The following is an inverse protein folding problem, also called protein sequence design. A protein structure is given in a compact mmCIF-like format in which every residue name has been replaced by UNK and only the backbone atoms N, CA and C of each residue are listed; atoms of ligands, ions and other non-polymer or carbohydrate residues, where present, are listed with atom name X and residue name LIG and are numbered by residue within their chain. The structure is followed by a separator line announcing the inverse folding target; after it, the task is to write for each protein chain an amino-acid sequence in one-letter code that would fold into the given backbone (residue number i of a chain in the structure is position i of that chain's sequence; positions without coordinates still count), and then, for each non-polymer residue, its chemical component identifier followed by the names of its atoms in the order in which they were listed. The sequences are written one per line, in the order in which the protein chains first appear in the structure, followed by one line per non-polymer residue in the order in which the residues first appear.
data_IF_033205017386
#
_entry.id   IF_033205017386
#
_cell.length_a   1.000
_cell.length_b   1.000
_cell.length_c   1.000
_cell.angle_alpha   90.00
_cell.angle_beta   90.00
_cell.angle_gamma   90.00
#
_symmetry.space_group_name_H-M   'P 1'
#
loop_
_entity.id
_entity.type
_entity.pdbx_description
1 polymer ?
#
# COMPACT_ATOMS: atom_id res chain seq x y z
N UNK A 1 6.33 -3.19 -13.01
CA UNK A 1 5.94 -4.16 -12.72
C UNK A 1 5.92 -5.11 -11.52
N UNK A 2 6.41 -5.05 -10.51
CA UNK A 2 5.86 -5.65 -9.19
C UNK A 2 4.55 -5.83 -8.55
N UNK A 3 4.03 -3.87 -8.80
CA UNK A 3 2.94 -3.68 -8.06
C UNK A 3 1.74 -4.73 -8.92
N UNK A 4 1.75 -4.60 -10.53
CA UNK A 4 0.64 -5.36 -10.80
C UNK A 4 0.60 -6.62 -11.02
N UNK A 5 1.89 -7.68 -10.73
CA UNK A 5 2.08 -8.84 -10.48
C UNK A 5 1.81 -9.44 -9.08
N UNK A 6 1.73 -8.26 -8.00
CA UNK A 6 1.32 -8.74 -6.76
C UNK A 6 -0.25 -8.64 -6.68
N UNK A 7 -1.08 -7.77 -7.13
CA UNK A 7 -2.36 -7.19 -7.38
C UNK A 7 -3.21 -8.42 -8.25
N UNK A 8 -2.30 -9.25 -9.24
CA UNK A 8 -3.18 -9.90 -10.14
C UNK A 8 -3.41 -11.03 -9.58
N UNK A 9 -1.88 -11.81 -8.76
CA UNK A 9 -1.85 -12.91 -8.05
C UNK A 9 -3.18 -13.17 -7.27
N UNK A 10 -3.58 -12.51 -6.75
CA UNK A 10 -4.76 -12.87 -5.54
C UNK A 10 -6.40 -12.44 -6.68
N UNK A 11 -6.72 -12.20 -8.06
CA UNK A 11 -7.36 -12.61 -8.48
C UNK A 11 -8.54 -11.11 -7.44
N UNK A 12 -8.03 -10.11 -7.63
CA UNK A 12 -8.74 -8.83 -6.68
C UNK A 12 -10.58 -8.66 -7.16
N UNK A 13 -10.94 -8.32 -6.43
CA UNK A 13 -12.29 -8.09 -6.51
C UNK A 13 -12.55 -6.21 -5.86
N UNK A 14 -11.64 -6.18 -4.85
CA UNK A 14 -11.39 -4.56 -4.42
C UNK A 14 -9.94 -4.65 -4.19
N UNK A 15 -9.31 -3.28 -4.69
CA UNK A 15 -8.10 -2.62 -4.21
C UNK A 15 -7.79 -1.38 -3.87
N UNK A 16 -7.41 -1.60 -2.75
CA UNK A 16 -7.59 -0.06 -1.95
C UNK A 16 -6.07 0.80 -1.98
N UNK A 17 -6.23 1.68 -2.45
CA UNK A 17 -4.54 2.56 -2.18
C UNK A 17 -4.62 3.79 -1.67
N UNK A 18 -3.68 3.66 -0.88
CA UNK A 18 -3.35 4.84 0.37
C UNK A 18 -2.24 5.77 -0.52
N UNK A 19 -2.29 6.72 -0.88
CA UNK A 19 -1.50 7.46 -1.04
C UNK A 19 -1.43 7.34 -2.99
N UNK A 20 -2.10 8.38 -3.26
CA UNK A 20 -1.75 8.87 -5.03
C UNK A 20 -1.09 9.40 -5.52
N UNK A 21 -0.82 10.83 -5.46
CA UNK A 21 0.15 11.67 -5.82
C UNK A 21 -0.05 11.57 -7.56
N UNK A 22 1.25 10.77 -8.17
CA UNK A 22 1.30 11.47 -9.53
C UNK A 22 0.68 10.39 -10.23
N UNK A 23 0.04 9.08 -9.69
CA UNK A 23 -0.51 8.08 -10.17
C UNK A 23 0.21 6.66 -10.73
N UNK A 24 1.44 6.93 -10.61
CA UNK A 24 2.15 5.72 -10.74
C UNK A 24 1.69 4.63 -10.14
N UNK A 25 1.44 4.28 -9.32
CA UNK A 25 0.67 3.11 -8.62
C UNK A 25 -0.20 2.98 -8.95
N UNK A 26 -1.69 3.94 -8.86
CA UNK A 26 -2.69 3.60 -9.33
C UNK A 26 -2.61 3.10 -11.01
N UNK A 27 -2.19 3.48 -11.66
CA UNK A 27 -2.29 2.86 -13.30
C UNK A 27 -1.63 1.40 -13.47
N UNK A 28 -0.86 0.77 -12.35
CA UNK A 28 -0.38 -0.08 -12.00
C UNK A 28 -2.03 -1.59 -11.54
N UNK A 29 -2.87 -0.75 -10.69
CA UNK A 29 -3.61 -1.38 -10.18
C UNK A 29 -4.86 -1.32 -11.22
N UNK A 30 -5.07 -0.15 -11.84
CA UNK A 30 -6.04 -0.12 -13.05
C UNK A 30 -5.77 -1.01 -14.17
N UNK A 31 -4.38 -1.32 -14.27
CA UNK A 31 -4.02 -2.46 -15.32
C UNK A 31 -4.57 -3.76 -14.69
N UNK A 32 -4.23 -4.36 -13.20
CA UNK A 32 -4.74 -5.51 -12.64
C UNK A 32 -5.94 -5.44 -12.90
N UNK A 33 -6.77 -4.36 -12.33
CA UNK A 33 -8.33 -4.91 -11.97
C UNK A 33 -8.91 -4.59 -13.38
N UNK A 34 -8.42 -4.20 -14.21
CA UNK A 34 -8.99 -4.35 -16.10
C UNK A 34 -9.19 -6.15 -16.10
N UNK A 35 -7.73 -7.03 -15.26
CA UNK A 35 -8.17 -8.64 -15.72
C UNK A 35 -9.02 -9.24 -14.88
N UNK A 36 -9.12 -8.48 -13.75
CA UNK A 36 -10.30 -9.32 -12.87
C UNK A 36 -11.94 -8.60 -13.06
N UNK A 37 -12.08 -7.72 -13.09
CA UNK A 37 -13.15 -6.93 -12.99
C UNK A 37 -12.85 -6.41 -12.13
N UNK A 38 -12.26 -5.97 -11.14
CA UNK A 38 -12.04 -5.76 -9.68
C UNK A 38 -12.29 -3.81 -9.41
N UNK A 39 -12.91 -3.15 -8.53
CA UNK A 39 -12.98 -2.01 -8.14
C UNK A 39 -11.81 -1.62 -7.93
N UNK A 40 -11.14 -0.22 -7.77
CA UNK A 40 -9.74 0.38 -7.49
C UNK A 40 -10.71 1.63 -6.30
N UNK A 41 -10.19 1.96 -5.04
CA UNK A 41 -10.57 2.82 -4.49
C UNK A 41 -9.07 3.66 -3.88
N UNK A 42 -8.98 4.73 -4.41
CA UNK A 42 -7.43 5.28 -4.12
C UNK A 42 -8.15 6.27 -2.94
N UNK A 43 -7.63 7.06 -2.01
CA UNK A 43 -7.30 7.68 -1.40
C UNK A 43 -6.69 8.54 -0.95
N UNK A 44 -6.52 9.94 -0.86
CA UNK A 44 -5.44 10.93 -1.05
C UNK A 44 -6.21 12.25 -0.22
N UNK A 45 -5.45 13.03 0.56
CA UNK A 45 -5.07 14.40 0.71
C UNK A 45 -5.67 15.14 -0.43
N UNK A 46 -4.77 15.25 -1.45
CA UNK A 46 -4.56 15.71 -2.71
C UNK A 46 -5.87 15.35 -3.55
N UNK A 47 -6.21 16.23 -4.69
CA UNK A 47 -7.13 16.55 -5.84
C UNK A 47 -6.34 14.99 -6.85
N UNK A 48 -6.63 14.17 -6.91
CA UNK A 48 -5.68 13.53 -8.12
C UNK A 48 -7.03 12.84 -8.88
N UNK A 49 -8.20 13.34 -9.35
CA UNK A 49 -9.25 13.01 -10.08
C UNK A 49 -8.81 12.41 -11.44
N UNK A 50 -7.83 13.19 -11.79
CA UNK A 50 -7.69 12.89 -13.10
C UNK A 50 -6.57 12.05 -13.83
N UNK A 51 -6.15 11.53 -12.55
CA UNK A 51 -5.15 10.14 -12.92
C UNK A 51 -5.50 8.86 -13.47
N UNK A 52 -6.93 8.89 -13.34
CA UNK A 52 -7.62 7.17 -13.86
C UNK A 52 -8.65 7.69 -14.87
N UNK A 53 -8.91 7.30 -15.92
CA UNK A 53 -10.04 6.97 -16.01
C UNK A 53 -10.90 5.57 -16.60
N UNK A 54 -10.25 4.86 -15.67
CA UNK A 54 -10.61 3.22 -15.37
C UNK A 54 -12.39 3.60 -15.12
N UNK A 55 -13.29 3.12 -15.60
CA UNK A 55 -14.67 2.91 -14.80
C UNK A 55 -15.39 2.61 -13.54
N UNK A 56 -14.28 1.37 -13.23
CA UNK A 56 -14.31 1.23 -11.46
C UNK A 56 -13.29 1.99 -10.67
N UNK A 57 -13.18 2.74 -10.99
CA UNK A 57 -11.89 3.55 -10.24
C UNK A 57 -12.76 4.78 -9.24
N UNK A 58 -12.39 5.08 -8.37
CA UNK A 58 -12.93 5.44 -7.43
C UNK A 58 -12.07 6.48 -6.31
N UNK A 59 -11.98 7.76 -6.80
CA UNK A 59 -11.13 8.58 -5.90
C UNK A 59 -11.37 9.27 -4.85
N UNK A 60 -11.18 9.36 -3.37
CA UNK A 60 -11.98 10.04 -2.22
C UNK A 60 -11.07 10.70 -2.05
N UNK A 61 -11.37 11.96 -2.20
CA UNK A 61 -10.66 13.48 -1.07
C UNK A 61 -10.26 13.52 -0.08
N UNK A 62 -9.74 12.48 1.04
CA UNK A 62 -10.02 12.62 2.19
C UNK A 62 -8.70 11.80 3.23
N UNK A 63 -8.50 12.36 4.41
CA UNK A 63 -7.59 11.82 5.38
C UNK A 63 -7.82 9.98 5.23
N UNK A 64 -7.09 9.32 5.58
CA UNK A 64 -7.23 7.79 5.12
C UNK A 64 -7.62 7.44 6.19
N UNK A 65 -7.04 7.61 7.63
CA UNK A 65 -7.19 6.88 8.40
C UNK A 65 -8.75 7.40 9.32
N UNK A 66 -9.74 8.44 8.91
CA UNK A 66 -10.72 9.19 8.75
C UNK A 66 -12.12 8.41 8.05
N UNK A 67 -11.15 8.45 6.72
CA UNK A 67 -12.16 7.37 5.70
C UNK A 67 -12.15 5.65 6.13
N UNK A 68 -11.33 5.56 6.69
CA UNK A 68 -11.18 4.08 7.28
C UNK A 68 -12.81 3.74 8.19
N UNK A 69 -13.14 4.71 8.88
CA UNK A 69 -14.40 4.82 9.49
C UNK A 69 -15.91 4.60 8.90
N UNK A 70 -15.17 5.14 7.55
CA UNK A 70 -16.48 5.44 6.94
C UNK A 70 -16.30 3.99 5.63
N UNK A 71 -15.94 3.59 5.42
CA UNK A 71 -15.33 2.63 4.29
C UNK A 71 -16.25 1.50 4.27
N UNK A 72 -16.83 0.73 5.12
CA UNK A 72 -18.11 0.25 5.27
C UNK A 72 -19.45 0.84 4.44
N UNK A 73 -19.67 2.01 4.82
CA UNK A 73 -20.74 2.39 4.00
C UNK A 73 -20.54 3.09 3.23
N UNK A 74 -19.27 3.63 2.62
CA UNK A 74 -18.57 3.33 1.17
C UNK A 74 -18.88 1.96 0.52
N UNK A 75 -18.34 1.04 1.06
CA UNK A 75 -18.83 -0.16 -0.09
C UNK A 75 -20.30 -0.66 -0.08
N UNK A 76 -21.34 -0.49 1.06
CA UNK A 76 -22.36 -0.61 0.46
C UNK A 76 -23.12 0.08 -0.57
N UNK A 77 -22.48 1.46 -0.68
CA UNK A 77 -23.40 2.34 -1.74
C UNK A 77 -22.99 2.14 -2.99
N UNK A 78 -21.77 1.47 -2.68
CA UNK A 78 -21.16 0.78 -4.84
C UNK A 78 -21.26 -0.81 -4.48
N UNK A 79 -22.62 -1.57 -3.56
CA UNK A 79 -22.63 -2.60 -3.76
C UNK A 79 -21.62 -3.81 -3.35
N UNK A 80 -20.43 -3.85 -3.15
CA UNK A 80 -19.52 -4.05 -2.35
C UNK A 80 -19.43 -4.59 -1.41
N UNK A 81 -18.53 -5.53 -1.33
CA UNK A 81 -18.22 -6.29 0.35
C UNK A 81 -16.79 -5.41 0.50
N UNK A 82 -17.04 -5.09 2.33
CA UNK A 82 -15.54 -3.99 2.86
C UNK A 82 -14.47 -5.24 3.05
N UNK A 83 -14.37 -6.24 2.05
CA UNK A 83 -13.45 -7.39 2.08
C UNK A 83 -12.46 -6.73 0.84
N UNK A 84 -11.16 -6.25 1.10
CA UNK A 84 -9.84 -5.88 0.78
C UNK A 84 -9.13 -6.92 0.08
N UNK A 85 -8.88 -7.30 -1.28
CA UNK A 85 -8.10 -8.17 -1.77
C UNK A 85 -6.20 -7.63 -1.76
N UNK A 86 -6.39 -6.49 -2.24
CA UNK A 86 -5.08 -5.98 -2.27
C UNK A 86 -4.91 -4.42 -1.54
N UNK A 87 -4.33 -4.08 -0.20
CA UNK A 87 -4.10 -2.85 0.88
C UNK A 87 -2.82 -2.31 0.02
N UNK A 88 -3.08 -1.57 -0.59
CA UNK A 88 -1.71 -0.44 -0.74
C UNK A 88 -1.39 1.01 -0.28
N UNK A 89 0.19 0.94 0.91
CA UNK A 89 0.01 2.33 1.64
C UNK A 89 1.43 2.73 1.31
N UNK A 90 1.63 3.76 0.91
CA UNK A 90 2.40 4.90 0.16
C UNK A 90 1.47 6.37 0.39
N UNK A 91 1.79 6.71 1.71
CA UNK A 91 1.36 7.79 2.21
C UNK A 91 2.54 8.91 2.63
N UNK A 92 2.46 9.17 4.30
CA UNK A 92 3.69 9.86 4.68
C UNK A 92 4.69 9.07 5.20
N UNK A 93 4.85 8.22 5.13
CA UNK A 93 5.97 7.62 5.76
C UNK A 93 6.30 7.74 6.94
N UNK A 94 5.17 8.52 8.06
CA UNK A 94 5.43 8.81 9.22
C UNK A 94 5.10 7.48 10.12
N UNK A 95 6.06 6.93 11.43
CA UNK A 95 5.85 5.78 11.92
C UNK A 95 4.42 5.57 12.72
N UNK A 96 3.67 6.78 13.20
CA UNK A 96 2.44 6.84 13.85
C UNK A 96 1.35 6.67 12.89
N UNK A 97 1.70 7.30 11.63
CA UNK A 97 0.41 7.73 10.73
C UNK A 97 0.60 5.87 10.16
N UNK A 98 1.74 5.38 9.90
CA UNK A 98 1.43 3.99 8.86
C UNK A 98 1.27 2.96 10.02
N UNK A 99 1.61 3.37 11.65
CA UNK A 99 0.98 2.45 12.37
C UNK A 99 -0.91 2.51 12.52
N UNK A 100 -1.27 3.46 12.76
CA UNK A 100 -2.45 3.66 12.25
C UNK A 100 -3.59 3.04 11.18
N UNK A 101 -2.58 3.87 10.06
CA UNK A 101 -3.06 2.97 8.29
C UNK A 101 -3.27 1.18 8.86
N UNK A 102 -2.20 0.32 9.06
CA UNK A 102 -1.93 -0.74 9.39
C UNK A 102 -3.16 -1.45 10.71
N UNK A 103 -3.45 -0.11 11.66
CA UNK A 103 -4.63 -0.92 12.67
C UNK A 103 -5.90 -0.58 11.76
N UNK A 104 -6.37 0.15 11.47
CA UNK A 104 -7.54 1.05 10.78
C UNK A 104 -7.54 0.13 9.49
N UNK A 105 -6.83 -0.25 8.84
CA UNK A 105 -7.03 -0.91 7.77
C UNK A 105 -7.59 -2.16 7.59
N UNK A 106 -6.16 -3.09 8.03
CA UNK A 106 -5.95 -5.17 8.20
C UNK A 106 -7.25 -5.09 8.86
N UNK A 107 -8.39 -4.24 9.68
CA UNK A 107 -9.28 -5.41 10.04
C UNK A 107 -10.49 -5.85 8.58
N UNK A 108 -10.13 -5.02 7.62
CA UNK A 108 -10.81 -5.08 6.55
C UNK A 108 -10.31 -6.19 5.53
N UNK A 109 -9.18 -6.58 5.49
CA UNK A 109 -8.61 -7.49 4.84
C UNK A 109 -8.67 -8.69 4.35
N UNK A 110 -9.26 -9.52 3.02
CA UNK A 110 -10.28 -10.39 2.71
C UNK A 110 -9.19 -11.29 3.31
N UNK A 111 -9.88 -13.29 2.80
CA UNK A 111 -8.53 -14.20 3.89
C UNK A 111 -8.03 -14.43 2.89
N UNK A 112 -7.82 -14.22 1.38
CA UNK A 112 -6.38 -13.80 0.63
C UNK A 112 -6.58 -12.81 0.07
N UNK A 113 -5.45 -11.96 0.99
CA UNK A 113 -5.39 -10.67 0.76
C UNK A 113 -3.72 -10.65 0.57
N UNK A 114 -3.01 -9.32 -0.04
CA UNK A 114 -1.72 -8.39 0.35
C UNK A 114 -1.75 -7.20 1.02
N UNK A 115 -1.38 -6.90 1.42
CA UNK A 115 -0.40 -5.76 2.17
C UNK A 115 1.05 -5.15 1.28
N UNK A 116 0.34 -4.20 0.23
CA UNK A 116 1.89 -3.50 0.19
C UNK A 116 2.54 -2.60 0.58
N UNK A 117 3.32 -2.19 1.02
CA UNK A 117 3.88 -1.33 1.64
C UNK A 117 5.45 -0.40 0.75
N UNK A 118 5.13 0.58 0.31
CA UNK A 118 6.49 1.53 -0.17
C UNK A 118 7.08 2.30 0.64
N UNK A 119 8.03 2.39 0.21
CA UNK A 119 9.28 3.28 1.40
C UNK A 119 9.56 2.41 2.61
N UNK A 120 9.65 1.29 2.49
CA UNK A 120 9.91 0.67 3.89
C UNK A 120 11.77 0.34 4.00
N UNK A 121 12.34 0.96 3.30
CA UNK A 121 14.31 1.37 2.91
C UNK A 121 14.56 2.66 2.89
N UNK A 122 13.22 3.59 3.63
CA UNK A 122 13.51 5.09 2.93
C UNK A 122 14.75 5.24 4.09
N UNK A 123 15.90 6.09 2.96
CA UNK A 123 17.27 6.91 3.34
C UNK A 123 17.16 8.46 3.55
N UNK A 124 17.75 9.09 4.55
CA UNK A 124 17.74 10.37 4.59
C UNK A 124 18.80 10.80 3.73
N UNK A 125 19.90 10.27 3.28
CA UNK A 125 20.42 10.61 1.85
C UNK A 125 20.81 8.79 1.17
N UNK A 126 20.42 8.60 -0.23
CA UNK A 126 20.48 8.02 -0.93
C UNK A 126 21.47 8.47 -2.32
N UNK A 127 22.16 7.22 -2.56
CA UNK A 127 23.05 8.00 -4.27
C UNK A 127 21.84 7.57 -5.40
N UNK A 128 21.87 8.91 -6.14
CA UNK A 128 20.52 8.59 -7.22
C UNK A 128 21.40 7.70 -8.51
N UNK A 129 20.52 7.25 -9.76
CA UNK A 129 21.41 6.66 -10.77
C UNK A 129 22.75 7.45 -11.24
N UNK A 130 22.61 9.25 -11.85
CA UNK A 130 23.58 9.89 -11.98
C UNK A 130 24.79 10.21 -10.97
N UNK A 131 24.89 9.19 -10.08
CA UNK A 131 25.81 9.21 -8.70
C UNK A 131 25.34 10.80 -8.08
N UNK A 132 24.82 11.56 -8.02
CA UNK A 132 24.37 12.61 -7.48
C UNK A 132 23.63 11.87 -6.20
N UNK A 133 23.95 13.00 -4.83
CA UNK A 133 23.61 12.75 -4.09
C UNK A 133 22.29 13.47 -3.76
N UNK A 134 20.72 12.42 -3.38
CA UNK A 134 19.53 12.73 -3.13
C UNK A 134 19.23 12.82 -1.45
N UNK A 135 18.56 14.09 -1.45
CA UNK A 135 18.12 14.17 0.30
C UNK A 135 16.51 13.56 0.37
N UNK A 136 16.56 12.02 0.65
CA UNK A 136 15.01 11.46 1.20
C UNK A 136 14.81 12.12 2.39
N UNK A 137 13.18 11.77 2.52
CA UNK A 137 12.23 12.04 3.85
C UNK A 137 13.24 11.59 4.76
N UNK A 138 13.31 12.53 5.97
CA UNK A 138 13.83 11.52 7.57
C UNK A 138 12.80 11.18 8.06
N UNK A 139 12.19 9.80 8.14
CA UNK A 139 11.32 9.03 8.76
C UNK A 139 11.87 8.22 9.55
N UNK A 140 12.88 8.15 9.95
CA UNK A 140 12.98 7.52 10.77
C UNK A 140 12.82 5.89 11.12
N UNK A 141 13.08 5.49 9.52
CA UNK A 141 12.42 4.02 9.51
C UNK A 141 11.05 3.79 9.85
N UNK A 142 10.45 5.09 9.38
CA UNK A 142 9.03 5.00 10.09
C UNK A 142 8.00 3.79 9.22
N UNK A 143 8.11 3.62 7.95
CA UNK A 143 7.00 2.39 7.64
C UNK A 143 7.33 1.25 7.96
N UNK A 144 8.47 0.68 7.99
CA UNK A 144 9.12 -0.57 8.52
C UNK A 144 9.38 -0.51 10.10
N UNK A 145 9.17 0.33 10.94
CA UNK A 145 9.01 0.30 12.35
C UNK A 145 7.54 0.21 12.63
N UNK A 146 6.68 1.05 11.74
CA UNK A 146 5.25 0.34 12.14
C UNK A 146 5.14 -1.01 12.06
N UNK A 147 5.20 -1.50 10.76
CA UNK A 147 5.27 -3.23 10.48
C UNK A 147 5.89 -3.86 11.34
N UNK A 148 7.22 -3.32 11.68
CA UNK A 148 7.83 -4.48 12.72
C UNK A 148 6.75 -4.46 14.22
N UNK A 149 6.10 -3.62 14.83
CA UNK A 149 5.20 -3.26 15.77
C UNK A 149 4.31 -4.15 15.53
N UNK A 150 3.51 -3.89 14.20
CA UNK A 150 2.29 -4.60 14.31
C UNK A 150 2.60 -6.25 13.71
N UNK A 151 3.77 -6.52 13.19
CA UNK A 151 3.93 -8.12 13.47
C UNK A 151 4.78 -8.38 14.22
N UNK A 152 5.20 -7.84 15.42
CA UNK A 152 6.07 -8.01 16.53
C UNK A 152 7.24 -8.62 16.23
N UNK A 153 7.90 -8.60 15.11
CA UNK A 153 9.59 -9.24 14.75
C UNK A 153 10.26 -7.83 14.27
N UNK A 154 11.43 -8.16 14.59
CA UNK A 154 12.39 -6.99 13.56
C UNK A 154 13.09 -7.59 12.30
N UNK A 155 13.29 -6.01 11.15
CA UNK A 155 13.28 -6.75 9.76
C UNK A 155 15.13 -5.76 9.76
N UNK A 156 15.85 -6.78 8.77
CA UNK A 156 16.69 -5.84 8.29
C UNK A 156 16.28 -5.26 6.87
N UNK A 157 15.57 -3.70 6.83
CA UNK A 157 15.42 -3.52 5.38
C UNK A 157 16.09 -2.97 4.62
N UNK A 158 18.01 -3.15 4.75
CA UNK A 158 18.93 -2.56 4.20
C UNK A 158 19.02 -4.01 3.10
N UNK A 159 18.44 -4.88 3.43
CA UNK A 159 18.91 -6.27 2.69
C UNK A 159 17.53 -7.02 1.84
N UNK A 160 17.66 -7.37 0.89
CA UNK A 160 15.93 -8.45 0.51
C UNK A 160 15.65 -9.67 1.35
N UNK A 161 15.00 -9.90 1.72
CA UNK A 161 14.36 -10.76 2.32
C UNK A 161 13.20 -11.62 2.04
N UNK A 162 12.94 -13.01 2.46
CA UNK A 162 11.81 -13.23 2.58
C UNK A 162 11.52 -14.18 4.22
N UNK A 163 10.65 -13.90 4.71
CA UNK A 163 10.05 -14.60 6.11
C UNK A 163 8.82 -15.07 6.43
N UNK A 164 8.57 -15.59 7.60
CA UNK A 164 7.15 -15.90 8.13
C UNK A 164 7.00 -14.66 9.32
N UNK A 165 6.09 -14.29 9.99
CA UNK A 165 5.96 -13.35 10.88
C UNK A 165 4.22 -13.36 11.03
N UNK A 166 4.13 -13.35 12.61
CA UNK A 166 2.72 -13.63 12.99
C UNK A 166 1.44 -13.78 11.84
N UNK A 167 1.51 -14.76 10.91
CA UNK A 167 0.85 -15.70 10.14
C UNK A 167 0.54 -15.19 8.70
N UNK A 168 2.04 -13.92 8.42
CA UNK A 168 2.15 -12.89 7.05
C UNK A 168 3.27 -13.92 6.66
N UNK A 169 3.68 -14.18 5.58
CA UNK A 169 4.98 -14.41 4.26
C UNK A 169 5.01 -12.85 4.14
N UNK A 170 5.70 -12.95 4.44
CA UNK A 170 6.84 -11.22 4.37
C UNK A 170 7.83 -11.33 3.03
N UNK A 171 7.55 -10.61 2.30
CA UNK A 171 8.89 -10.52 0.84
C UNK A 171 9.37 -9.33 0.90
N UNK A 172 10.66 -9.00 0.73
CA UNK A 172 10.80 -6.88 1.17
C UNK A 172 11.85 -7.09 -0.27
N UNK A 173 11.64 -5.86 -0.68
CA UNK A 173 13.10 -5.90 -1.72
C UNK A 173 13.62 -4.21 -1.30
N UNK A 174 14.69 -3.87 -0.87
CA UNK A 174 15.40 -3.05 -0.32
C UNK A 174 15.94 -2.04 -1.54
N UNK A 175 15.71 -2.14 -2.43
CA UNK A 175 15.85 -1.06 -3.99
C UNK A 175 14.43 -0.46 -3.86
N UNK A 176 14.83 1.26 -4.54
CA UNK A 176 13.82 1.62 -4.84
C UNK A 176 12.93 2.84 -3.35
N UNK A 177 13.89 2.92 -2.66
CA UNK A 177 13.65 3.07 -1.27
C UNK A 177 12.76 1.59 0.00
N UNK A 178 12.71 0.40 -0.58
CA UNK A 178 12.42 -0.14 -0.18
C UNK A 178 10.69 -0.27 -0.49
N UNK A 179 10.02 -2.14 -0.53
CA UNK A 179 9.10 -2.95 -0.90
C UNK A 179 9.24 -3.61 0.01
N UNK A 180 7.71 -4.13 0.53
CA UNK A 180 7.68 -4.83 1.13
C UNK A 180 6.23 -4.92 1.03
N UNK A 181 5.70 -6.43 1.14
CA UNK A 181 4.52 -7.14 0.69
C UNK A 181 4.24 -8.44 1.83
N UNK A 182 3.06 -8.05 2.40
CA UNK A 182 2.38 -9.30 3.10
C UNK A 182 1.99 -9.82 2.43
N UNK A 183 1.75 -11.43 2.38
CA UNK A 183 0.66 -12.32 1.89
C UNK A 183 -0.10 -13.27 3.49
N UNK A 184 -1.05 -13.70 3.29
CA UNK A 184 -1.57 -14.36 4.43
C UNK A 184 -1.42 -15.66 4.15
N UNK A 185 -0.83 -16.25 5.09
CA UNK A 185 -0.41 -17.73 5.35
C UNK A 185 -2.28 -18.63 5.65
#
# INVERSE_FOLDING_TARGET
MTLFAEAVSVHPRLIVELGVRGGESTFAFERAARLSGAHVLSVDLEDCQVQSSYPKWTFVKQNDITFAGEFPEWCASHQLSPEIDVLFIDTSHLYEHTLEELRFWMPYLAARSKVILHDTNMKRVYRRADRSLGMGWDNDRGVIRALEETLGTKFNEAQDFVTVADGWLVRHWAHCNGLTVLERL
#
